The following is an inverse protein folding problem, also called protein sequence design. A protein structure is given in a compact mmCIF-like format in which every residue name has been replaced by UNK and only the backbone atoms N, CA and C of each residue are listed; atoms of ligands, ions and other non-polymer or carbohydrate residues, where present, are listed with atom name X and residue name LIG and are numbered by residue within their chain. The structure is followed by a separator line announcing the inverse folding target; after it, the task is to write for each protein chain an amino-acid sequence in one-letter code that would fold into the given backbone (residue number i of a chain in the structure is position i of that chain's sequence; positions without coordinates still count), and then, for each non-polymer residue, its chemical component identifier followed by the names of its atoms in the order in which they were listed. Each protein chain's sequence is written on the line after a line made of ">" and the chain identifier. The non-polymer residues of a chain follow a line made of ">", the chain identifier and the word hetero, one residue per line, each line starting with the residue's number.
data_IF_238963922521
#
_entry.id   IF_238963922521
#
_cell.length_a   1.000
_cell.length_b   1.000
_cell.length_c   1.000
_cell.angle_alpha   90.00
_cell.angle_beta   90.00
_cell.angle_gamma   90.00
#
_symmetry.space_group_name_H-M   'P 1'
#
loop_
_entity.id
_entity.type
_entity.pdbx_description
1 polymer ?
#
# COMPACT_ATOMS: atom_id res chain seq x y z
N UNK A 1 -2.33 9.16 -0.24
CA UNK A 1 -1.39 8.19 0.57
C UNK A 1 -2.35 8.48 2.61
N UNK A 2 -3.55 7.79 2.87
CA UNK A 2 -4.52 7.81 3.90
C UNK A 2 -3.35 6.52 5.00
N UNK A 3 -2.53 6.62 4.94
CA UNK A 3 -2.46 5.25 5.56
C UNK A 3 -1.34 5.99 6.42
N UNK A 4 -0.02 6.67 5.84
CA UNK A 4 1.45 6.97 5.85
C UNK A 4 1.61 6.86 7.31
N UNK A 5 0.90 8.29 8.10
CA UNK A 5 0.54 8.39 9.53
C UNK A 5 -0.17 7.91 10.31
N UNK A 6 -1.00 7.02 10.12
CA UNK A 6 -1.96 6.51 10.82
C UNK A 6 -1.89 5.73 12.05
N UNK A 7 -2.06 5.89 13.22
CA UNK A 7 -1.47 4.91 14.06
C UNK A 7 -2.60 4.23 15.16
N UNK A 8 -2.32 3.17 15.72
CA UNK A 8 -2.85 2.31 16.64
C UNK A 8 -2.54 3.35 18.16
N UNK A 9 -4.09 3.27 19.24
CA UNK A 9 -3.91 3.98 19.93
C UNK A 9 -2.90 4.06 20.98
N UNK A 10 -1.67 3.08 20.85
CA UNK A 10 -0.08 2.53 21.30
C UNK A 10 0.44 3.75 20.95
N UNK A 11 0.37 4.52 19.91
CA UNK A 11 1.22 5.19 19.27
C UNK A 11 2.10 4.72 18.15
N UNK A 12 1.65 3.33 17.72
CA UNK A 12 2.55 2.70 17.12
C UNK A 12 1.58 2.72 15.45
N UNK A 13 2.58 2.87 14.64
CA UNK A 13 2.08 3.44 12.90
C UNK A 13 1.35 2.19 12.70
N UNK A 14 -0.01 2.07 12.29
CA UNK A 14 -0.92 1.23 11.74
C UNK A 14 -0.09 0.05 10.71
N UNK A 15 0.91 0.60 10.05
CA UNK A 15 1.50 -0.03 9.01
C UNK A 15 2.67 -0.73 9.44
N UNK A 16 3.46 -0.69 10.88
CA UNK A 16 4.28 -1.14 11.61
C UNK A 16 4.63 -2.65 11.24
N UNK A 17 5.12 -3.09 11.01
CA UNK A 17 5.08 -4.81 10.78
C UNK A 17 4.13 -5.46 9.51
N UNK A 18 3.62 -4.71 8.98
CA UNK A 18 2.73 -4.86 8.43
C UNK A 18 2.91 -5.41 6.48
N UNK A 19 2.37 -6.36 6.00
CA UNK A 19 2.72 -6.57 4.22
C UNK A 19 1.99 -6.01 3.93
N UNK A 20 2.50 -4.73 2.95
CA UNK A 20 1.61 -3.54 2.03
C UNK A 20 2.35 -3.92 0.55
N UNK A 21 1.31 -3.21 -0.23
CA UNK A 21 1.96 -2.84 -1.59
C UNK A 21 1.44 -1.21 -1.26
N UNK A 22 2.47 -0.64 -2.56
CA UNK A 22 2.11 0.90 -2.62
C UNK A 22 2.77 1.15 -4.14
N UNK A 23 1.99 2.14 -4.29
CA UNK A 23 3.19 2.63 -5.74
C UNK A 23 4.14 2.84 -5.59
N UNK A 24 5.01 2.23 -6.20
CA UNK A 24 6.76 2.21 -6.04
C UNK A 24 7.33 3.26 -6.39
N UNK A 25 8.57 3.92 -5.63
CA UNK A 25 9.41 4.73 -6.28
C UNK A 25 9.26 4.88 -7.78
N UNK A 26 9.49 3.77 -8.25
CA UNK A 26 10.29 3.62 -9.81
C UNK A 26 8.78 4.22 -10.77
N UNK A 27 7.96 3.92 -10.29
CA UNK A 27 6.77 4.24 -10.88
C UNK A 27 6.38 5.73 -10.90
N UNK A 28 6.67 6.17 -9.58
CA UNK A 28 6.68 8.07 -9.52
C UNK A 28 7.68 8.53 -10.53
N UNK A 29 9.75 7.64 -10.76
CA UNK A 29 9.98 7.87 -11.43
C UNK A 29 9.43 8.19 -12.74
N UNK A 30 8.95 7.14 -13.28
CA UNK A 30 8.67 7.07 -14.80
C UNK A 30 7.60 8.23 -14.61
N UNK A 31 6.50 8.59 -13.97
CA UNK A 31 5.93 9.40 -14.09
C UNK A 31 6.42 10.66 -14.32
N UNK A 32 7.41 11.09 -13.55
CA UNK A 32 8.18 12.31 -13.33
C UNK A 32 7.52 13.21 -12.63
N UNK A 33 7.16 12.37 -10.97
CA UNK A 33 6.53 13.25 -10.33
C UNK A 33 7.13 13.50 -8.67
N UNK A 34 8.62 12.87 -8.50
CA UNK A 34 9.28 12.69 -7.36
C UNK A 34 9.68 13.78 -6.85
N UNK A 35 9.49 14.92 -7.89
CA UNK A 35 10.18 16.43 -7.27
C UNK A 35 8.95 16.81 -7.24
N UNK A 36 7.60 16.59 -7.62
CA UNK A 36 6.21 17.08 -7.06
C UNK A 36 5.71 17.08 -5.73
N UNK A 37 5.64 15.16 -5.68
CA UNK A 37 4.99 14.87 -4.22
C UNK A 37 5.63 15.02 -3.35
N UNK A 38 4.91 15.37 -2.12
CA UNK A 38 5.73 16.40 -0.85
C UNK A 38 6.40 15.10 -0.36
N UNK A 39 6.32 13.86 -0.50
CA UNK A 39 7.10 12.77 -0.21
C UNK A 39 7.13 11.30 -1.49
N UNK A 40 8.46 10.38 -1.38
CA UNK A 40 7.75 9.11 -1.71
C UNK A 40 6.95 8.39 -1.23
N UNK A 41 6.06 7.62 -1.22
CA UNK A 41 5.32 6.77 -0.67
C UNK A 41 5.46 5.62 -0.36
N UNK A 42 6.50 4.67 -1.16
CA UNK A 42 7.13 3.33 -0.64
C UNK A 42 8.02 4.04 0.52
N UNK A 43 8.56 4.95 0.64
CA UNK A 43 10.10 5.43 1.29
C UNK A 43 9.09 5.35 2.84
N UNK A 44 8.26 6.33 2.53
CA UNK A 44 7.31 6.93 3.95
C UNK A 44 7.06 5.35 4.82
N UNK A 45 6.64 4.51 3.70
CA UNK A 45 5.92 3.54 4.62
C UNK A 45 6.94 2.78 5.20
N UNK A 46 7.80 2.51 4.58
CA UNK A 46 9.02 1.59 5.22
C UNK A 46 9.76 2.17 5.84
N UNK A 47 9.62 3.73 5.97
CA UNK A 47 10.37 4.27 7.26
C UNK A 47 9.86 3.84 8.60
N UNK A 48 8.16 4.27 8.54
CA UNK A 48 7.08 3.75 9.62
C UNK A 48 7.23 1.98 10.24
N UNK A 49 7.96 1.46 9.09
CA UNK A 49 7.82 -0.26 9.20
C UNK A 49 7.19 -1.25 8.70
N UNK A 50 6.88 -0.76 7.59
CA UNK A 50 6.05 -1.60 6.42
C UNK A 50 6.70 -2.41 5.85
N UNK A 51 6.62 -3.79 5.63
CA UNK A 51 6.91 -4.33 5.00
C UNK A 51 6.50 -4.44 3.13
N UNK A 52 6.79 -3.38 2.03
CA UNK A 52 6.58 -3.69 1.21
C UNK A 52 6.53 -4.19 0.14
N UNK A 53 5.98 -5.12 -0.52
CA UNK A 53 5.99 -5.94 -1.61
C UNK A 53 5.58 -5.53 -3.09
N UNK A 54 6.94 -5.09 -3.74
CA UNK A 54 6.60 -4.88 -5.12
C UNK A 54 6.42 -5.65 -6.41
N UNK A 55 5.43 -5.50 -7.20
CA UNK A 55 5.39 -6.14 -8.39
C UNK A 55 6.30 -4.85 -9.89
N UNK A 56 6.46 -5.94 -11.03
CA UNK A 56 6.78 -4.99 -12.37
C UNK A 56 6.02 -3.75 -12.33
N UNK A 57 6.47 -2.95 -12.79
CA UNK A 57 5.61 -1.40 -13.07
C UNK A 57 4.37 -1.41 -13.62
N UNK A 58 3.31 -1.05 -13.41
CA UNK A 58 2.02 -1.28 -13.65
C UNK A 58 1.36 -2.62 -14.25
N UNK A 59 1.93 -3.57 -13.46
CA UNK A 59 1.50 -5.24 -13.32
C UNK A 59 0.57 -4.98 -12.25
N UNK A 60 -0.78 -5.45 -12.27
CA UNK A 60 -1.39 -6.52 -10.99
C UNK A 60 -0.71 -6.83 -9.74
N UNK A 61 -0.99 -5.90 -8.18
CA UNK A 61 -0.29 -6.62 -7.13
C UNK A 61 -1.29 -5.79 -6.00
N UNK A 62 -2.20 -6.93 -5.50
CA UNK A 62 -2.65 -7.35 -4.42
C UNK A 62 -2.04 -7.62 -2.58
N UNK A 63 -2.07 -6.87 -1.95
CA UNK A 63 -1.07 -7.31 -0.49
C UNK A 63 -2.22 -7.22 0.05
N UNK A 64 -3.01 -8.67 0.90
CA UNK A 64 -3.57 -8.73 2.31
C UNK A 64 -2.96 -8.86 3.50
N UNK A 65 -2.68 -8.13 3.98
CA UNK A 65 -2.57 -8.93 5.78
C UNK A 65 -3.23 -8.67 6.62
N UNK A 66 -4.05 -9.74 6.59
CA UNK A 66 -5.48 -9.45 8.02
C UNK A 66 -7.01 -8.36 7.39
N UNK A 67 -7.24 -7.22 7.91
CA UNK A 67 -8.15 -6.79 7.56
C UNK A 67 -7.42 -5.63 6.52
N UNK A 68 -6.44 -5.58 6.70
CA UNK A 68 -5.40 -4.29 5.66
C UNK A 68 -5.09 -5.05 4.30
N UNK A 69 -6.05 -4.24 3.19
CA UNK A 69 -6.32 -4.64 1.93
C UNK A 69 -4.91 -3.37 1.29
N UNK A 70 -4.06 -3.63 0.35
CA UNK A 70 -3.54 -2.82 -0.31
C UNK A 70 -3.42 -3.16 -1.68
N UNK A 71 -3.12 -2.25 -2.63
CA UNK A 71 -2.72 -2.61 -4.10
C UNK A 71 -1.70 -1.64 -4.52
N UNK A 72 -1.45 -1.81 -5.73
CA UNK A 72 0.30 -1.24 -6.04
C UNK A 72 -0.08 -0.22 -6.71
N UNK A 73 -0.97 -0.11 -7.94
CA UNK A 73 -1.26 0.46 -8.84
C UNK A 73 -2.76 1.19 -9.82
N UNK A 74 -2.83 1.39 -10.56
CA UNK A 74 -4.29 1.39 -11.40
C UNK A 74 -4.55 -0.36 -11.79
N UNK A 75 -3.67 -0.72 -12.41
CA UNK A 75 -3.94 -2.05 -12.41
C UNK A 75 -4.75 -3.58 -11.35
N UNK A 76 -4.15 -2.54 -10.68
CA UNK A 76 -4.55 -3.13 -9.02
C UNK A 76 -6.06 -2.93 -8.51
N UNK A 77 -6.40 -2.33 -9.49
CA UNK A 77 -7.92 -1.90 -8.23
C UNK A 77 -9.02 -2.82 -8.75
N UNK A 78 -8.99 -4.04 -9.52
CA UNK A 78 -10.12 -4.61 -9.51
C UNK A 78 -9.95 -5.55 -8.49
N UNK A 79 -8.48 -6.11 -8.33
CA UNK A 79 -7.92 -7.14 -7.41
C UNK A 79 -8.23 -6.81 -6.40
N UNK A 80 -8.14 -5.88 -5.44
CA UNK A 80 -8.52 -4.71 -4.20
C UNK A 80 -9.65 -4.98 -4.02
N UNK A 81 -10.81 -4.65 -5.27
CA UNK A 81 -12.28 -4.78 -5.02
C UNK A 81 -12.59 -6.00 -5.00
N UNK A 82 -12.29 -7.21 -5.45
CA UNK A 82 -12.46 -8.83 -5.27
C UNK A 82 -11.59 -9.28 -3.79
N UNK A 83 -11.04 -8.72 -3.27
CA UNK A 83 -10.07 -8.85 -2.07
C UNK A 83 -11.23 -8.54 -0.60
N UNK A 84 -11.77 -7.54 -0.96
CA UNK A 84 -12.41 -6.56 -0.19
C UNK A 84 -14.11 -7.26 -0.09
N UNK A 85 -14.61 -7.21 -0.79
CA UNK A 85 -15.39 -8.40 -1.27
C UNK A 85 -15.40 -9.66 -0.62
N UNK A 86 -14.20 -10.53 -0.86
CA UNK A 86 -13.80 -11.74 -0.14
C UNK A 86 -14.05 -11.48 1.09
N UNK A 87 -13.46 -10.12 1.92
CA UNK A 87 -13.29 -10.23 3.15
C UNK A 87 -14.32 -9.80 4.26
N UNK A 88 -15.14 -9.28 3.27
CA UNK A 88 -16.55 -9.12 3.92
C UNK A 88 -17.54 -10.16 4.18
N UNK A 89 -17.57 -11.00 3.09
CA UNK A 89 -18.35 -12.19 2.98
C UNK A 89 -17.71 -13.12 4.28
N UNK A 90 -16.35 -13.31 4.68
CA UNK A 90 -15.74 -14.38 5.38
C UNK A 90 -16.47 -13.46 7.09
N UNK A 91 -16.37 -12.38 7.11
CA UNK A 91 -16.63 -11.82 8.34
C UNK A 91 -18.19 -11.88 8.62
N UNK A 92 -19.03 -12.30 7.98
CA UNK A 92 -20.45 -12.85 8.27
C UNK A 92 -21.14 -14.41 8.64
#
# INVERSE_FOLDING_TARGET
>A
AALVDAEHSSGEYLVKGKNVAAFTNKEEEEVHTTDVVPYLLETARREHGALHHEAPNRSENVVTDGRLITGQNPASAHGVGVALLNALRQSA
#
